data_IF_185930892466
#
_entry.id   IF_185930892466
#
_cell.length_a   1.000
_cell.length_b   1.000
_cell.length_c   1.000
_cell.angle_alpha   90.00
_cell.angle_beta   90.00
_cell.angle_gamma   90.00
#
_symmetry.space_group_name_H-M   'P 1'
#
loop_
_entity.id
_entity.type
_entity.pdbx_description
1 polymer ?
#
# COMPACT_ATOMS: atom_id res chain seq x y z
N UNK A 1 -17.61 10.29 4.34
CA UNK A 1 -16.83 10.32 3.20
C UNK A 1 -15.27 10.26 3.94
N UNK A 2 -14.38 9.07 3.14
CA UNK A 2 -12.68 9.36 3.77
C UNK A 2 -12.48 10.74 3.23
N UNK A 3 -11.51 11.21 3.97
CA UNK A 3 -10.34 12.16 3.45
C UNK A 3 -9.93 12.57 2.11
N UNK A 4 -9.77 11.38 1.96
CA UNK A 4 -9.45 11.20 -0.25
C UNK A 4 -10.46 11.16 -0.79
N UNK A 5 -11.51 11.11 -0.97
CA UNK A 5 -13.17 10.85 -1.73
C UNK A 5 -13.11 12.66 -1.54
N UNK A 6 -12.99 13.31 -0.31
CA UNK A 6 -12.85 14.83 -0.36
C UNK A 6 -11.61 15.89 -0.91
N UNK A 7 -10.82 15.15 -0.98
CA UNK A 7 -9.32 15.42 -1.58
C UNK A 7 -9.60 15.50 -3.47
N UNK A 8 -10.07 14.22 -4.08
CA UNK A 8 -10.50 13.75 -5.33
C UNK A 8 -11.85 15.19 -5.78
N UNK A 9 -13.00 15.14 -4.57
CA UNK A 9 -14.05 16.46 -4.90
C UNK A 9 -13.47 17.88 -5.56
N UNK A 10 -12.78 18.11 -4.60
CA UNK A 10 -12.15 19.63 -4.24
C UNK A 10 -11.13 19.47 -5.87
N UNK A 11 -9.91 18.37 -6.20
CA UNK A 11 -9.58 18.16 -7.33
C UNK A 11 -10.23 18.66 -8.83
N UNK A 12 -11.54 17.59 -8.59
CA UNK A 12 -12.61 17.80 -9.76
C UNK A 12 -13.26 19.28 -10.20
N UNK A 13 -13.54 19.71 -9.17
CA UNK A 13 -14.12 21.10 -8.84
C UNK A 13 -12.88 21.83 -9.42
N UNK A 14 -11.81 22.32 -8.98
CA UNK A 14 -10.91 22.74 -9.35
C UNK A 14 -10.24 22.64 -10.97
N UNK A 15 -10.66 21.54 -11.38
CA UNK A 15 -10.51 21.13 -13.17
C UNK A 15 -11.41 21.82 -13.88
N UNK A 16 -12.89 21.84 -13.56
CA UNK A 16 -13.91 22.21 -13.48
C UNK A 16 -13.75 23.95 -13.97
N UNK A 17 -13.20 24.13 -12.99
CA UNK A 17 -13.01 25.91 -12.81
C UNK A 17 -12.00 26.04 -14.15
N UNK A 18 -10.83 25.17 -14.56
CA UNK A 18 -9.82 25.76 -15.33
C UNK A 18 -10.34 25.48 -16.99
N UNK A 19 -11.21 25.25 -17.07
CA UNK A 19 -11.92 24.81 -18.29
C UNK A 19 -11.14 23.94 -19.05
N UNK A 20 -10.36 23.62 -18.84
CA UNK A 20 -9.57 22.10 -19.37
C UNK A 20 -10.76 20.94 -19.55
N UNK A 21 -10.97 20.50 -20.70
CA UNK A 21 -12.00 19.59 -20.36
C UNK A 21 -11.09 18.15 -20.28
N UNK A 22 -9.98 17.91 -20.40
CA UNK A 22 -9.04 16.35 -20.52
C UNK A 22 -9.38 16.40 -18.97
N UNK A 23 -8.54 17.63 -18.50
CA UNK A 23 -8.63 17.31 -16.69
C UNK A 23 -9.59 17.02 -16.06
N UNK A 24 -10.79 17.83 -16.23
CA UNK A 24 -12.10 17.52 -15.99
C UNK A 24 -12.49 15.83 -16.38
N UNK A 25 -12.11 15.67 -17.25
CA UNK A 25 -12.46 14.25 -17.80
C UNK A 25 -11.68 13.23 -16.70
N UNK A 26 -10.54 13.48 -16.50
CA UNK A 26 -9.74 12.57 -15.61
C UNK A 26 -10.07 12.76 -14.16
N UNK A 27 -10.09 13.81 -13.79
CA UNK A 27 -10.51 14.04 -12.30
C UNK A 27 -11.93 13.36 -12.10
N UNK A 28 -12.64 13.35 -13.39
CA UNK A 28 -13.98 12.81 -12.83
C UNK A 28 -14.06 11.73 -12.63
N UNK A 29 -13.14 10.71 -13.52
CA UNK A 29 -12.65 9.28 -13.80
C UNK A 29 -12.22 8.52 -12.49
N UNK A 30 -11.14 10.05 -11.69
CA UNK A 30 -10.55 9.47 -10.55
C UNK A 30 -11.81 9.80 -9.63
N UNK A 31 -12.40 10.93 -9.27
CA UNK A 31 -13.54 10.70 -8.15
C UNK A 31 -14.41 9.91 -8.09
N UNK A 32 -14.89 9.10 -9.08
CA UNK A 32 -15.86 8.04 -9.69
C UNK A 32 -14.98 6.59 -9.03
N UNK A 33 -13.70 6.38 -9.51
CA UNK A 33 -12.88 5.26 -9.13
C UNK A 33 -12.89 5.64 -7.05
N UNK A 34 -12.83 6.32 -7.14
CA UNK A 34 -12.67 6.81 -5.33
C UNK A 34 -13.42 6.43 -4.32
N UNK A 35 -15.15 7.14 -5.05
CA UNK A 35 -16.51 6.51 -4.58
C UNK A 35 -16.33 5.28 -4.47
N UNK A 36 -16.22 4.93 -5.77
CA UNK A 36 -16.17 2.81 -5.50
C UNK A 36 -15.77 2.56 -4.16
N UNK A 37 -13.87 2.95 -4.46
CA UNK A 37 -13.02 2.52 -3.53
C UNK A 37 -13.82 2.92 -2.14
N UNK A 38 -14.08 3.75 -2.05
CA UNK A 38 -14.56 3.96 -0.43
C UNK A 38 -15.81 3.57 0.05
N UNK A 39 -16.64 2.78 -0.74
CA UNK A 39 -17.70 2.00 -0.82
C UNK A 39 -17.63 0.04 -0.29
N UNK A 40 -16.34 0.11 -1.20
CA UNK A 40 -16.15 -1.56 -1.08
C UNK A 40 -15.23 -1.38 0.03
N UNK A 41 -14.62 -0.54 0.95
CA UNK A 41 -14.09 -0.57 1.95
C UNK A 41 -14.97 -0.52 2.91
N UNK A 42 -15.96 0.17 2.98
CA UNK A 42 -16.90 0.48 4.07
C UNK A 42 -17.51 -1.14 4.45
N UNK A 43 -17.83 -1.91 3.24
CA UNK A 43 -18.48 -3.16 3.42
C UNK A 43 -17.60 -4.12 3.64
N UNK A 44 -16.00 -3.82 3.43
CA UNK A 44 -14.78 -4.67 4.26
C UNK A 44 -14.81 -4.37 5.73
N UNK A 45 -14.80 -3.17 6.57
CA UNK A 45 -14.66 -2.88 7.31
C UNK A 45 -15.56 -3.52 8.66
N UNK A 46 -15.05 -3.95 9.37
CA UNK A 46 -16.07 -4.34 10.55
C UNK A 46 -16.81 -5.24 10.18
N UNK A 47 -16.45 -6.07 9.07
CA UNK A 47 -16.65 -7.99 8.92
C UNK A 47 -16.42 -8.97 10.13
N UNK A 48 -17.39 -9.26 10.59
CA UNK A 48 -16.80 -10.66 11.10
C UNK A 48 -15.40 -11.42 10.83
N UNK A 49 -14.60 -11.62 11.72
CA UNK A 49 -13.09 -12.05 11.80
C UNK A 49 -11.98 -11.43 11.40
N UNK A 50 -11.92 -10.06 11.61
CA UNK A 50 -11.18 -9.02 11.36
C UNK A 50 -11.34 -8.15 13.11
N UNK A 51 -10.12 -7.37 13.42
CA UNK A 51 -10.07 -6.66 14.43
C UNK A 51 -10.70 -5.44 14.05
N UNK A 52 -11.67 -4.91 15.16
CA UNK A 52 -11.73 -3.37 14.89
C UNK A 52 -11.33 -2.27 14.38
N UNK A 53 -11.27 -2.10 13.32
CA UNK A 53 -10.18 -0.67 12.25
C UNK A 53 -9.30 -1.49 11.43
N UNK A 54 -9.64 -2.90 11.04
CA UNK A 54 -8.89 -3.58 10.08
C UNK A 54 -10.19 -4.16 8.72
N UNK A 55 -9.58 -4.14 7.83
CA UNK A 55 -10.38 -4.40 6.45
C UNK A 55 -10.27 -5.64 6.14
N UNK A 56 -11.58 -6.82 6.05
CA UNK A 56 -10.88 -7.70 5.67
C UNK A 56 -11.22 -8.02 4.28
N UNK A 57 -10.44 -8.88 3.07
CA UNK A 57 -10.02 -8.87 2.27
C UNK A 57 -9.66 -10.42 1.72
N UNK A 58 -10.86 -11.13 1.17
CA UNK A 58 -10.86 -13.18 1.21
C UNK A 58 -10.35 -13.40 2.89
N UNK A 59 -9.30 -14.11 2.94
CA UNK A 59 -8.80 -14.98 4.12
C UNK A 59 -8.38 -14.11 4.99
N UNK A 60 -7.90 -12.96 4.76
CA UNK A 60 -6.42 -12.03 5.25
C UNK A 60 -7.59 -10.63 5.96
N UNK A 61 -6.99 -10.48 7.31
CA UNK A 61 -6.85 -8.73 7.62
C UNK A 61 -5.97 -8.31 7.10
N UNK A 62 -6.37 -6.39 6.86
CA UNK A 62 -5.39 -5.59 6.82
C UNK A 62 -5.40 -4.36 7.46
N UNK A 63 -4.55 -3.95 7.99
CA UNK A 63 -4.66 -2.08 8.47
C UNK A 63 -3.96 -1.57 7.84
N UNK A 64 -4.25 -0.03 7.83
CA UNK A 64 -3.49 0.51 7.00
C UNK A 64 -3.43 1.67 7.77
N UNK A 65 -2.16 1.86 8.22
CA UNK A 65 -1.53 3.22 8.81
C UNK A 65 -1.73 4.40 8.90
N UNK A 66 -2.12 5.29 9.56
CA UNK A 66 -2.24 6.82 9.42
C UNK A 66 -0.74 7.47 9.60
N UNK A 67 -0.25 6.89 10.64
CA UNK A 67 0.94 7.53 10.71
C UNK A 67 2.02 6.93 9.46
N UNK A 68 3.17 7.48 9.62
CA UNK A 68 4.40 7.31 9.02
C UNK A 68 5.63 6.82 9.88
N UNK A 69 6.40 5.58 9.57
CA UNK A 69 7.23 4.91 10.43
C UNK A 69 8.43 4.37 9.57
N UNK A 70 10.29 4.27 9.70
CA UNK A 70 10.62 3.13 9.30
C UNK A 70 10.38 2.07 9.27
N UNK A 71 11.19 1.21 8.51
CA UNK A 71 10.44 -0.12 7.73
C UNK A 71 10.52 -1.35 8.85
N UNK A 72 11.35 -1.21 10.08
CA UNK A 72 11.35 -2.19 11.12
C UNK A 72 10.49 -1.28 11.78
N UNK A 73 10.43 -0.46 12.09
CA UNK A 73 9.46 0.22 13.24
C UNK A 73 7.31 -0.35 12.77
N UNK A 74 7.59 -0.36 11.74
CA UNK A 74 6.08 -0.69 11.18
C UNK A 74 6.28 -2.03 11.34
N UNK A 75 7.13 -2.81 10.96
CA UNK A 75 7.11 -4.09 10.93
C UNK A 75 7.14 -4.60 12.55
N UNK A 76 7.66 -4.11 13.24
CA UNK A 76 6.97 -4.45 14.72
C UNK A 76 6.09 -3.62 15.40
N UNK A 77 5.50 -2.45 14.70
CA UNK A 77 3.99 -2.65 14.73
C UNK A 77 2.80 -3.77 14.95
N UNK A 78 3.33 -4.15 13.44
CA UNK A 78 2.50 -4.75 12.75
C UNK A 78 2.36 -6.57 14.07
N UNK A 79 3.62 -7.03 13.75
CA UNK A 79 4.15 -8.30 15.37
C UNK A 79 3.66 -7.62 16.23
N UNK A 80 3.64 -6.55 17.11
CA UNK A 80 3.03 -6.52 18.09
C UNK A 80 1.09 -6.50 18.32
N UNK A 81 0.69 -6.66 17.21
CA UNK A 81 -0.87 -6.88 17.39
C UNK A 81 -0.78 -8.65 16.34
N UNK A 82 -0.02 -9.02 16.35
CA UNK A 82 -0.22 -10.48 15.77
C UNK A 82 -0.66 -10.65 14.22
N UNK A 83 0.34 -9.31 13.49
CA UNK A 83 0.63 -9.81 12.39
C UNK A 83 1.72 -9.11 11.51
N UNK A 84 1.98 -9.46 10.65
CA UNK A 84 3.57 -8.88 9.84
C UNK A 84 2.92 -7.62 9.09
N UNK A 85 4.28 -7.02 8.21
CA UNK A 85 4.03 -6.19 7.12
C UNK A 85 3.19 -7.09 5.82
N UNK A 86 2.66 -6.35 4.78
CA UNK A 86 1.24 -6.74 4.06
C UNK A 86 2.08 -7.82 3.01
N UNK A 87 1.79 -9.21 2.79
CA UNK A 87 2.74 -9.82 1.62
C UNK A 87 2.22 -9.80 0.37
N UNK A 88 2.71 -9.59 -0.94
CA UNK A 88 1.56 -9.59 -2.15
C UNK A 88 2.19 -10.78 -3.37
N UNK A 89 1.25 -11.85 -2.73
CA UNK A 89 1.49 -13.24 -3.56
C UNK A 89 0.15 -13.62 -4.08
N UNK A 90 -0.74 -13.22 -4.22
CA UNK A 90 -2.22 -13.65 -4.86
C UNK A 90 -2.81 -12.62 -5.50
N UNK A 91 -3.29 -13.17 -7.01
CA UNK A 91 -3.90 -11.91 -7.91
C UNK A 91 -5.26 -11.47 -7.01
N UNK A 92 -5.45 -11.67 -5.59
CA UNK A 92 -6.56 -11.02 -5.34
C UNK A 92 -5.54 -9.94 -4.27
N UNK A 93 -4.80 -10.07 -3.90
CA UNK A 93 -3.81 -9.24 -3.13
C UNK A 93 -3.45 -7.90 -4.30
N UNK A 94 -3.00 -8.39 -5.36
CA UNK A 94 -3.03 -7.33 -6.71
C UNK A 94 -3.89 -6.10 -6.99
N UNK A 95 -5.64 -6.77 -6.30
CA UNK A 95 -6.19 -5.87 -6.25
C UNK A 95 -6.29 -5.10 -5.24
N UNK A 96 -5.47 -5.37 -3.80
CA UNK A 96 -5.17 -4.47 -2.63
C UNK A 96 -4.78 -2.87 -3.27
N UNK A 97 -3.98 -3.36 -4.49
CA UNK A 97 -3.32 -2.36 -4.53
C UNK A 97 -4.19 -0.71 -5.57
N UNK A 98 -5.60 -1.14 -5.34
CA UNK A 98 -6.66 -0.16 -5.33
C UNK A 98 -6.78 0.44 -4.16
N UNK A 99 -5.70 0.30 -2.93
CA UNK A 99 -5.20 1.20 -1.50
C UNK A 99 -5.93 2.41 -1.34
N UNK A 100 -6.92 2.80 -1.76
CA UNK A 100 -8.13 4.15 -2.04
C UNK A 100 -7.43 5.24 -0.52
N UNK A 101 -7.04 4.23 0.42
CA UNK A 101 -6.52 5.02 1.31
C UNK A 101 -5.02 5.41 1.47
N UNK A 102 -3.77 4.96 0.62
CA UNK A 102 -3.02 5.73 -0.11
C UNK A 102 -2.88 5.97 -1.06
N UNK A 103 -3.65 6.49 -2.25
CA UNK A 103 -3.90 6.81 -3.26
C UNK A 103 -2.77 7.93 -3.67
N UNK A 104 -1.93 8.17 -4.50
CA UNK A 104 -0.71 8.53 -4.72
C UNK A 104 0.19 9.34 -3.16
N UNK A 105 0.58 7.74 -2.32
CA UNK A 105 1.25 7.72 -1.28
C UNK A 105 2.36 6.37 -1.31
N UNK A 106 3.39 6.55 -1.08
CA UNK A 106 4.11 5.28 -0.97
C UNK A 106 3.71 4.67 0.39
N UNK A 107 3.84 3.51 0.35
CA UNK A 107 3.83 2.47 1.76
C UNK A 107 4.49 1.39 1.62
N UNK A 108 5.15 1.00 2.92
CA UNK A 108 6.11 -0.35 3.04
C UNK A 108 5.03 -1.12 2.87
N UNK A 109 5.64 -2.63 2.60
CA UNK A 109 5.25 -3.95 2.23
C UNK A 109 6.29 -4.67 3.11
N UNK A 110 6.18 -6.08 2.91
CA UNK A 110 6.92 -6.80 3.94
C UNK A 110 8.23 -7.85 2.80
N UNK A 111 8.37 -6.96 1.84
CA UNK A 111 9.41 -7.34 0.78
C UNK A 111 10.86 -6.45 1.34
N UNK A 112 12.21 -7.16 1.51
CA UNK A 112 13.13 -6.30 1.79
C UNK A 112 14.36 -7.74 1.47
N UNK A 113 15.55 -6.86 1.36
CA UNK A 113 16.70 -7.75 0.70
C UNK A 113 17.86 -7.56 1.74
N UNK A 114 17.54 -6.96 2.92
CA UNK A 114 18.80 -6.57 4.04
C UNK A 114 19.05 -7.69 4.47
N UNK A 115 19.16 -8.88 4.44
CA UNK A 115 19.85 -10.30 4.63
C UNK A 115 20.88 -10.34 3.65
N UNK A 116 20.21 -10.21 2.66
CA UNK A 116 21.41 -10.51 1.18
C UNK A 116 21.14 -9.73 0.40
N UNK A 117 21.82 -8.56 -0.25
CA UNK A 117 21.64 -7.77 -1.43
C UNK A 117 21.30 -8.31 -2.43
N UNK A 118 20.83 -8.33 -3.13
CA UNK A 118 19.62 -8.53 -4.62
C UNK A 118 18.86 -9.75 -4.36
N UNK A 119 18.95 -10.51 -3.01
CA UNK A 119 18.24 -11.65 -2.46
C UNK A 119 17.17 -11.17 -2.20
N UNK A 120 15.81 -11.01 -2.61
CA UNK A 120 14.91 -10.44 -1.83
C UNK A 120 13.70 -11.40 -1.44
N UNK A 121 13.31 -11.13 -0.38
CA UNK A 121 12.49 -12.26 0.60
C UNK A 121 10.98 -11.48 1.28
N UNK A 122 9.95 -11.48 1.09
CA UNK A 122 8.82 -12.05 1.91
C UNK A 122 9.27 -12.11 3.32
N UNK A 123 8.32 -11.30 4.55
CA UNK A 123 8.50 -11.74 5.65
C UNK A 123 8.24 -12.53 6.19
N UNK A 124 7.19 -13.66 5.02
CA UNK A 124 6.17 -14.75 5.44
C UNK A 124 7.62 -16.06 5.16
N UNK A 125 8.07 -15.88 3.96
CA UNK A 125 9.07 -16.85 3.57
C UNK A 125 8.56 -17.35 1.95
N UNK A 126 7.09 -16.24 2.02
CA UNK A 126 6.77 -17.33 0.64
C UNK A 126 7.12 -16.71 -0.52
N UNK A 127 7.25 -17.76 -1.53
CA UNK A 127 8.02 -17.60 -3.16
C UNK A 127 7.66 -15.99 -3.60
N UNK A 128 8.69 -15.33 -3.97
CA UNK A 128 8.29 -14.30 -4.65
C UNK A 128 7.64 -14.73 -5.49
N UNK A 129 7.00 -13.52 -5.99
CA UNK A 129 6.15 -12.61 -7.37
C UNK A 129 6.96 -11.30 -7.01
N UNK A 130 7.47 -11.13 -8.37
CA UNK A 130 7.82 -9.46 -8.14
C UNK A 130 7.32 -9.00 -9.08
N UNK A 131 6.81 -7.58 -8.62
CA UNK A 131 6.10 -6.64 -9.61
C UNK A 131 6.47 -5.28 -9.19
N UNK A 132 8.06 -5.34 -9.34
CA UNK A 132 9.13 -3.84 -9.68
C UNK A 132 8.66 -2.96 -10.82
N UNK A 133 8.61 -2.02 -10.28
CA UNK A 133 8.19 -0.84 -11.67
C UNK A 133 9.42 -0.99 -12.33
N UNK A 134 9.46 -0.06 -13.53
CA UNK A 134 10.20 -0.04 -14.35
C UNK A 134 11.68 0.49 -14.02
N UNK A 135 12.71 -0.63 -14.36
CA UNK A 135 13.96 -0.01 -14.08
C UNK A 135 13.97 -0.48 -12.22
N UNK A 136 13.09 -1.27 -11.49
CA UNK A 136 13.86 -1.33 -9.90
C UNK A 136 13.38 -2.63 -10.21
N UNK A 137 14.50 -3.54 -9.21
CA UNK A 137 15.11 -2.48 -8.17
C UNK A 137 16.59 -1.88 -8.04
N UNK A 138 16.52 -1.10 -7.79
CA UNK A 138 17.90 0.15 -8.48
C UNK A 138 18.81 0.08 -7.41
N UNK A 139 18.48 0.04 -6.07
CA UNK A 139 19.61 0.19 -5.31
C UNK A 139 19.90 1.67 -4.96
N UNK A 140 19.60 2.73 -5.14
CA UNK A 140 19.63 4.10 -5.56
C UNK A 140 20.54 4.43 -7.08
N UNK A 141 20.42 3.58 -7.59
CA UNK A 141 21.19 3.45 -8.60
C UNK A 141 22.96 3.01 -8.41
N UNK A 142 23.26 2.26 -7.09
CA UNK A 142 24.40 2.18 -6.64
C UNK A 142 25.03 3.15 -5.80
N UNK A 143 24.44 4.23 -6.03
CA UNK A 143 25.06 5.24 -5.67
C UNK A 143 25.01 5.70 -3.91
N UNK A 144 26.17 5.85 -3.57
CA UNK A 144 26.96 6.31 -2.23
C UNK A 144 25.55 7.10 -1.44
N UNK A 145 25.38 8.26 -2.19
CA UNK A 145 24.42 9.49 -2.03
C UNK A 145 23.10 8.85 -1.38
N UNK A 146 22.87 7.47 -1.82
CA UNK A 146 20.69 7.08 -1.40
C UNK A 146 21.37 6.27 -0.18
N UNK A 147 22.25 5.41 -0.21
CA UNK A 147 22.83 4.50 0.80
C UNK A 147 21.88 3.10 0.58
N UNK A 148 22.14 2.10 1.25
CA UNK A 148 21.55 0.63 0.53
C UNK A 148 20.14 1.02 1.05
N UNK A 149 19.50 0.83 -0.42
CA UNK A 149 17.75 0.74 -0.44
C UNK A 149 17.57 -0.43 -0.06
N UNK A 150 17.46 -1.55 1.30
CA UNK A 150 16.77 -2.60 1.05
C UNK A 150 15.41 -3.45 1.44
N UNK A 151 14.88 -1.93 1.25
CA UNK A 151 13.47 -1.87 1.50
C UNK A 151 12.31 -1.66 0.49
N UNK A 152 11.35 -2.52 0.37
CA UNK A 152 10.09 -2.58 -1.03
C UNK A 152 9.12 -1.68 -0.17
N UNK A 153 8.72 -0.68 -0.94
CA UNK A 153 7.32 0.23 -1.46
C UNK A 153 6.28 -0.13 -2.26
N UNK A 154 5.38 0.69 -2.14
CA UNK A 154 4.36 0.53 -2.93
C UNK A 154 4.62 2.14 -3.34
N UNK A 155 4.27 2.52 -4.57
CA UNK A 155 4.50 3.99 -5.20
C UNK A 155 3.09 4.03 -5.72
N UNK A 156 1.97 4.14 -4.85
CA UNK A 156 0.22 4.42 -5.27
C UNK A 156 0.02 4.14 -6.76
N UNK A 157 0.35 3.02 -7.73
CA UNK A 157 0.25 2.14 -8.37
C UNK A 157 0.02 0.78 -8.28
N UNK A 158 -0.43 -0.13 -9.25
CA UNK A 158 -0.29 -1.51 -9.21
C UNK A 158 1.28 -1.61 -10.44
N UNK A 159 2.00 -2.09 -10.02
CA UNK A 159 3.49 -2.37 -10.50
C UNK A 159 4.37 -1.55 -10.54
N UNK A 160 4.41 -0.75 -9.52
CA UNK A 160 5.31 0.32 -8.97
C UNK A 160 5.74 0.27 -7.62
N UNK A 161 6.37 -1.03 -7.64
CA UNK A 161 7.16 -1.07 -6.45
C UNK A 161 8.75 -0.43 -6.75
N UNK A 162 8.67 -0.39 -5.71
CA UNK A 162 10.56 0.50 -5.65
C UNK A 162 11.41 0.04 -4.00
N UNK A 163 12.64 -0.30 -4.46
CA UNK A 163 13.69 -0.29 -3.33
C UNK A 163 13.95 0.93 -2.40
N UNK A 164 14.10 0.96 -1.28
CA UNK A 164 14.40 2.21 -0.81
C UNK A 164 14.57 2.26 0.36
N UNK A 165 15.78 3.32 0.85
CA UNK A 165 16.69 3.36 2.44
C UNK A 165 15.30 2.94 3.47
N UNK A 166 15.50 1.83 4.28
CA UNK A 166 14.39 1.58 5.27
C UNK A 166 14.29 2.34 6.53
N UNK A 167 15.39 3.31 6.54
CA UNK A 167 14.95 3.85 7.48
C UNK A 167 14.27 5.57 6.86
N UNK A 168 13.53 5.40 5.83
CA UNK A 168 12.55 6.21 5.31
C UNK A 168 11.17 6.18 5.61
N UNK A 169 9.96 7.26 6.38
CA UNK A 169 9.40 6.90 7.28
C UNK A 169 8.33 7.50 6.38
N UNK A 170 7.77 6.28 6.15
CA UNK A 170 6.42 5.73 4.84
C UNK A 170 5.27 5.53 5.86
N UNK A 171 3.64 5.44 5.42
CA UNK A 171 3.28 4.76 5.86
C UNK A 171 3.05 3.23 5.15
N UNK A 172 1.82 2.33 6.14
CA UNK A 172 2.62 0.90 6.32
C UNK A 172 1.45 0.12 6.06
N UNK A 173 1.04 -1.25 5.74
CA UNK A 173 -0.04 -2.35 6.11
C UNK A 173 0.63 -3.29 6.32
N UNK A 174 -0.19 -3.41 7.72
CA UNK A 174 -0.24 -4.97 8.17
C UNK A 174 -1.40 -6.12 7.30
N UNK A 175 -0.58 -6.98 7.44
CA UNK A 175 -1.67 -8.26 7.25
C UNK A 175 -1.49 -9.31 8.48
N UNK A 176 -2.70 -10.15 8.98
CA UNK A 176 -2.90 -11.48 9.52
C UNK A 176 -4.18 -12.30 8.40
N UNK A 177 -3.75 -13.46 9.10
CA UNK A 177 -5.15 -14.31 8.75
C UNK A 177 -6.42 -13.93 9.37
N UNK A 178 -7.07 -13.67 8.67
CA UNK A 178 -9.16 -13.67 9.14
C UNK A 178 -9.36 -14.99 9.87
N UNK A 179 -9.83 -14.65 11.15
CA UNK A 179 -10.55 -15.76 11.60
C UNK A 179 -12.12 -16.18 11.26
N UNK A 180 -11.17 -17.54 11.03
CA UNK A 180 -12.91 -18.53 10.63
C UNK A 180 -13.55 -18.85 12.03
N UNK A 181 -14.89 -18.18 12.20
CA UNK A 181 -16.07 -18.38 13.29
C UNK A 181 -15.91 -19.85 13.50
N UNK A 182 -15.28 -20.69 14.62
CA UNK A 182 -15.81 -21.46 14.83
C UNK A 182 -17.28 -21.41 15.62
#
# INVERSE_FOLDING_TARGET
MTTQVHSLLRARDAAFRSGDGALYSAARADLKRGVKAAKDITNFRGKPGCPAGWIRFGSSCYFFSVESKSWDEARKFCRARGADLVVINTKYEKVLTFLFEFRDQSVWIGLTDKVQEATWKWVDGSPLTLFWGENQPDNGGGSIRYGDEDCAEIRGTPGSWNDISCETSLRWICEKVATLFD
#
